data_IF_864243543014
#
_entry.id   IF_864243543014
#
_cell.length_a   1.000
_cell.length_b   1.000
_cell.length_c   1.000
_cell.angle_alpha   90.00
_cell.angle_beta   90.00
_cell.angle_gamma   90.00
#
_symmetry.space_group_name_H-M   'P 1'
#
loop_
_entity.id
_entity.type
_entity.pdbx_description
1 polymer ?
#
# COMPACT_ATOMS: atom_id res chain seq x y z
N UNK A 1 -7.73 -3.84 25.15
CA UNK A 1 -7.05 -4.77 24.25
C UNK A 1 -6.95 -3.83 22.97
N UNK A 2 -5.54 -3.20 22.60
CA UNK A 2 -5.19 -2.56 21.21
C UNK A 2 -4.77 -3.53 20.41
N UNK A 3 -6.07 -3.87 19.15
CA UNK A 3 -5.82 -4.88 18.40
C UNK A 3 -4.65 -4.30 17.35
N UNK A 4 -4.06 -4.90 17.68
CA UNK A 4 -2.32 -4.69 16.76
C UNK A 4 -2.90 -5.03 15.12
N UNK A 5 -3.54 -3.99 14.52
CA UNK A 5 -3.98 -4.48 13.15
C UNK A 5 -2.64 -4.89 11.68
N UNK A 6 -2.53 -6.17 12.31
CA UNK A 6 -1.11 -7.31 11.09
C UNK A 6 -1.68 -6.83 9.42
N UNK A 7 -1.35 -6.04 8.94
CA UNK A 7 -1.03 -6.03 7.49
C UNK A 7 -0.02 -6.88 6.49
N UNK A 8 -0.52 -7.59 6.06
CA UNK A 8 0.63 -8.00 4.78
C UNK A 8 0.76 -7.37 3.51
N UNK A 9 1.93 -6.96 3.30
CA UNK A 9 2.12 -6.23 1.88
C UNK A 9 1.92 -6.92 1.18
N UNK A 10 1.22 -6.53 -0.43
CA UNK A 10 0.65 -7.05 -1.23
C UNK A 10 2.15 -7.37 -2.48
N UNK A 11 3.30 -6.96 -2.40
CA UNK A 11 4.43 -6.83 -3.36
C UNK A 11 5.02 -8.41 -2.47
N UNK A 12 5.86 -8.08 -1.11
CA UNK A 12 6.91 -8.96 -0.31
C UNK A 12 6.65 -9.79 0.48
N UNK A 13 5.26 -9.77 0.57
CA UNK A 13 4.34 -10.61 1.73
C UNK A 13 4.60 -11.00 3.05
N UNK A 14 5.74 -9.79 3.31
CA UNK A 14 5.70 -9.66 4.88
C UNK A 14 4.38 -8.98 5.55
N UNK A 15 4.15 -9.46 6.61
CA UNK A 15 3.39 -8.82 7.56
C UNK A 15 3.88 -8.18 8.47
N UNK A 16 3.48 -6.61 8.67
CA UNK A 16 3.77 -5.68 10.21
C UNK A 16 2.59 -5.29 10.43
N UNK A 17 2.94 -4.97 11.63
CA UNK A 17 2.21 -4.94 12.72
C UNK A 17 1.93 -2.90 12.20
N UNK A 18 0.57 -2.68 12.28
CA UNK A 18 0.16 -1.42 11.40
C UNK A 18 0.11 -0.54 12.38
N UNK A 19 0.95 0.24 13.60
CA UNK A 19 0.45 0.81 14.72
C UNK A 19 0.33 2.57 14.31
N UNK A 20 0.66 3.28 14.82
CA UNK A 20 0.23 4.76 14.23
C UNK A 20 1.72 5.22 13.52
N UNK A 21 2.27 4.95 13.44
CA UNK A 21 3.36 4.93 12.47
C UNK A 21 3.49 4.42 11.06
N UNK A 22 2.30 3.26 11.03
CA UNK A 22 3.02 2.24 9.73
C UNK A 22 3.24 2.99 8.45
N UNK A 23 4.41 2.46 7.56
CA UNK A 23 5.34 2.75 6.42
C UNK A 23 4.74 1.93 5.55
N UNK A 24 3.11 1.98 5.48
CA UNK A 24 2.17 1.67 4.12
C UNK A 24 1.33 2.33 4.19
N UNK A 25 0.70 2.10 2.46
CA UNK A 25 -0.29 2.55 2.20
C UNK A 25 -1.30 1.51 1.68
N UNK A 26 -2.77 1.64 2.07
CA UNK A 26 -3.53 1.09 1.37
C UNK A 26 -4.12 1.36 0.41
N UNK A 27 -3.87 0.56 -0.97
CA UNK A 27 -4.01 0.59 -2.26
C UNK A 27 -5.46 0.25 -3.14
N UNK A 28 -5.85 0.99 -4.08
CA UNK A 28 -7.22 0.84 -4.56
C UNK A 28 -6.34 -0.01 -5.80
N UNK A 29 -6.64 -1.19 -6.09
CA UNK A 29 -6.53 -1.40 -7.40
C UNK A 29 -7.64 -2.01 -8.22
N UNK A 30 -7.92 -1.50 -9.53
CA UNK A 30 -8.81 -1.87 -10.50
C UNK A 30 -8.22 -2.67 -11.78
N UNK A 31 -8.20 -3.66 -12.12
CA UNK A 31 -7.70 -4.49 -13.32
C UNK A 31 -8.85 -3.69 -14.74
N UNK A 32 -7.52 -3.27 -15.30
CA UNK A 32 -8.51 -2.49 -16.61
C UNK A 32 -9.44 -3.57 -17.19
N UNK A 33 -10.45 -3.34 -17.77
CA UNK A 33 -11.71 -4.36 -18.23
C UNK A 33 -12.44 -4.79 -17.36
N UNK A 34 -12.40 -4.41 -15.96
CA UNK A 34 -13.01 -4.84 -14.58
C UNK A 34 -13.83 -3.82 -13.92
N UNK A 35 -14.86 -4.35 -13.67
CA UNK A 35 -16.08 -3.55 -12.65
C UNK A 35 -15.13 -3.73 -11.48
N UNK A 36 -14.70 -4.11 -11.10
CA UNK A 36 -14.26 -4.98 -9.82
C UNK A 36 -13.31 -4.03 -9.24
N UNK A 37 -13.13 -3.78 -7.71
CA UNK A 37 -12.49 -2.80 -7.08
C UNK A 37 -11.71 -4.27 -5.96
N UNK A 38 -10.69 -4.00 -5.94
CA UNK A 38 -9.87 -4.65 -4.61
C UNK A 38 -9.09 -3.41 -3.85
N UNK A 39 -9.04 -3.87 -2.41
CA UNK A 39 -8.15 -2.78 -1.76
C UNK A 39 -7.12 -3.44 -1.12
N UNK A 40 -5.82 -3.29 -1.30
CA UNK A 40 -4.51 -4.29 -0.70
C UNK A 40 -3.79 -2.60 0.06
N UNK A 41 -2.85 -3.84 0.88
CA UNK A 41 -1.40 -2.92 1.58
C UNK A 41 -0.23 -2.95 1.17
N UNK A 42 0.09 -1.99 1.06
CA UNK A 42 1.85 -2.27 0.65
C UNK A 42 2.82 -1.36 1.50
N UNK A 43 3.58 -1.78 1.94
CA UNK A 43 5.38 -0.36 2.53
C UNK A 43 5.35 0.67 1.57
N UNK A 44 5.61 1.18 1.89
CA UNK A 44 5.84 2.74 1.39
C UNK A 44 7.15 2.02 -0.13
N UNK A 45 8.23 1.79 0.98
CA UNK A 45 9.25 1.33 -0.08
C UNK A 45 8.86 0.67 -0.71
N UNK A 46 8.42 -0.66 -1.12
CA UNK A 46 8.14 -1.79 -1.70
C UNK A 46 6.98 -1.27 -2.84
N UNK A 47 6.62 -0.32 -2.43
CA UNK A 47 5.59 0.12 -3.41
C UNK A 47 6.51 1.33 -4.55
N UNK A 48 7.39 1.95 -3.86
CA UNK A 48 7.92 2.56 -4.50
C UNK A 48 9.09 2.37 -5.73
N UNK A 49 9.46 1.16 -5.15
CA UNK A 49 10.41 0.19 -6.15
C UNK A 49 9.80 -0.07 -7.58
N UNK A 50 8.41 -0.28 -7.45
CA UNK A 50 7.65 -0.47 -8.11
C UNK A 50 6.71 0.22 -9.50
N UNK A 51 6.28 1.14 -8.63
CA UNK A 51 5.83 2.32 -8.81
C UNK A 51 6.85 3.28 -10.51
N UNK A 52 6.64 3.17 -11.81
CA UNK A 52 7.46 3.70 -12.81
C UNK A 52 7.64 5.29 -12.31
N UNK A 53 8.75 5.73 -12.44
CA UNK A 53 9.03 6.82 -12.53
C UNK A 53 8.34 8.11 -12.99
N UNK A 54 7.46 8.18 -14.04
CA UNK A 54 6.31 8.79 -14.51
C UNK A 54 5.13 8.77 -13.80
N UNK A 55 4.60 7.86 -12.40
CA UNK A 55 3.38 7.55 -11.58
C UNK A 55 3.75 8.91 -10.76
N UNK A 56 3.02 10.29 -11.19
CA UNK A 56 2.91 11.02 -10.48
C UNK A 56 2.31 10.96 -8.86
N UNK A 57 3.35 10.73 -7.94
CA UNK A 57 2.99 10.29 -6.65
C UNK A 57 1.78 11.67 -6.61
N UNK A 58 0.92 11.02 -6.05
CA UNK A 58 -0.05 12.43 -5.43
C UNK A 58 0.26 12.64 -4.33
N UNK A 59 0.13 14.22 -3.83
CA UNK A 59 0.29 14.95 -2.85
C UNK A 59 0.36 14.46 -1.49
N UNK A 60 0.12 13.05 -1.39
CA UNK A 60 0.66 12.73 -0.14
C UNK A 60 1.55 11.54 0.04
N UNK A 61 2.44 11.71 -0.60
CA UNK A 61 3.67 11.20 -0.62
C UNK A 61 4.85 11.97 -0.82
N UNK A 62 4.95 13.48 -0.67
CA UNK A 62 5.54 14.61 -0.29
C UNK A 62 6.00 15.03 1.03
N UNK A 63 5.22 14.52 2.03
CA UNK A 63 6.06 15.25 3.49
C UNK A 63 6.53 14.15 4.35
#
# INVERSE_FOLDING_TARGET
MTTEERMSCAFCMETTDVGLSGDGVTLTITRAGEQSTQFVWAHLSCLDERLHRHITRGPWLDD
#
